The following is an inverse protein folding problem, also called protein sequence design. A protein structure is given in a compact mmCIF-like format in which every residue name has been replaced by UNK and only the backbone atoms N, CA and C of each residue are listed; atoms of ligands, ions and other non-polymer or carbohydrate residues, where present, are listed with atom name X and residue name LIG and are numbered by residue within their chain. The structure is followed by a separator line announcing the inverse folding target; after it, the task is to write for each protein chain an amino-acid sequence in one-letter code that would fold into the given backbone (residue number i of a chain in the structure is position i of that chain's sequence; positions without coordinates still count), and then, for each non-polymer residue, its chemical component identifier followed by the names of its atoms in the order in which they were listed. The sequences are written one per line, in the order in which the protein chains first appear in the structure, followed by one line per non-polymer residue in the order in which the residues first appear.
data_IF_077048067978
#
_entry.id   IF_077048067978
#
_cell.length_a   1.000
_cell.length_b   1.000
_cell.length_c   1.000
_cell.angle_alpha   90.00
_cell.angle_beta   90.00
_cell.angle_gamma   90.00
#
_symmetry.space_group_name_H-M   'P 1'
#
loop_
_entity.id
_entity.type
_entity.pdbx_description
1 polymer ?
#
# COMPACT_ATOMS: atom_id res chain seq x y z
N UNK A 1 -66.79 24.26 -10.86
CA UNK A 1 -66.58 24.94 -10.40
C UNK A 1 -65.32 24.68 -9.29
N UNK A 2 -64.21 25.38 -9.03
CA UNK A 2 -63.83 24.71 -7.18
C UNK A 2 -62.79 23.28 -7.36
N UNK A 3 -61.48 23.64 -7.33
CA UNK A 3 -60.50 22.24 -6.83
C UNK A 3 -59.25 22.95 -6.70
N UNK A 4 -58.90 24.03 -6.67
CA UNK A 4 -57.63 24.74 -5.83
C UNK A 4 -57.23 23.99 -4.85
N UNK A 5 -56.57 22.91 -4.46
CA UNK A 5 -56.02 22.22 -3.95
C UNK A 5 -54.31 22.00 -3.37
N UNK A 6 -53.91 23.12 -2.48
CA UNK A 6 -53.15 23.16 -1.65
C UNK A 6 -51.64 22.94 -1.96
N UNK A 7 -50.85 23.98 -2.36
CA UNK A 7 -49.84 24.22 -2.02
C UNK A 7 -49.56 24.01 -0.48
N UNK A 8 -48.86 22.88 -0.32
CA UNK A 8 -47.97 22.90 1.02
C UNK A 8 -46.27 22.72 0.56
N UNK A 9 -45.46 23.98 0.61
CA UNK A 9 -44.03 23.57 1.22
C UNK A 9 -43.43 23.40 2.51
N UNK A 10 -43.87 22.05 3.29
CA UNK A 10 -43.23 21.54 3.66
C UNK A 10 -42.23 20.85 3.53
N UNK A 11 -41.29 21.55 4.19
CA UNK A 11 -39.59 20.95 4.94
C UNK A 11 -39.30 19.44 4.54
N UNK A 12 -38.09 19.49 3.52
CA UNK A 12 -37.31 18.62 3.36
C UNK A 12 -36.22 18.64 4.40
N UNK A 13 -36.55 18.05 5.47
CA UNK A 13 -35.44 17.43 6.62
C UNK A 13 -34.60 16.59 6.61
N UNK A 14 -34.55 16.22 5.36
CA UNK A 14 -33.21 15.13 4.65
C UNK A 14 -32.30 15.20 4.23
N UNK A 15 -32.12 16.52 3.67
CA UNK A 15 -30.81 17.09 3.20
C UNK A 15 -30.12 17.57 3.54
N UNK A 16 -29.83 18.13 5.06
CA UNK A 16 -29.11 18.44 6.18
C UNK A 16 -27.80 17.43 6.72
N UNK A 17 -29.04 16.18 6.73
CA UNK A 17 -28.39 15.29 7.33
C UNK A 17 -26.74 14.60 6.73
N UNK A 18 -27.38 14.37 5.18
CA UNK A 18 -26.39 14.29 4.07
C UNK A 18 -25.33 15.40 4.00
N UNK A 19 -25.49 16.92 4.64
CA UNK A 19 -24.71 17.81 4.69
C UNK A 19 -23.26 17.49 5.73
N UNK A 20 -23.89 16.91 6.47
CA UNK A 20 -23.13 16.74 8.17
C UNK A 20 -22.51 15.54 7.66
N UNK A 21 -22.84 14.66 6.74
CA UNK A 21 -21.89 13.59 7.59
C UNK A 21 -20.41 13.48 6.05
N UNK A 22 -20.39 14.53 4.60
CA UNK A 22 -19.81 14.62 3.89
C UNK A 22 -18.74 15.36 4.62
N UNK A 23 -19.16 16.77 5.97
CA UNK A 23 -17.93 17.66 6.03
C UNK A 23 -17.08 16.64 7.00
N UNK A 24 -17.21 15.77 7.24
CA UNK A 24 -15.95 14.29 8.01
C UNK A 24 -15.55 13.69 6.66
N UNK A 25 -15.46 14.19 5.43
CA UNK A 25 -14.60 13.38 4.54
C UNK A 25 -13.22 14.17 4.17
N UNK A 26 -13.50 15.56 4.82
CA UNK A 26 -12.15 16.69 4.20
C UNK A 26 -11.04 16.63 4.59
N UNK A 27 -11.44 15.86 5.66
CA UNK A 27 -9.76 16.51 6.79
C UNK A 27 -8.33 15.75 5.90
N UNK A 28 -7.63 16.36 6.36
CA UNK A 28 -6.37 15.97 5.66
C UNK A 28 -6.09 14.56 5.98
N UNK A 29 -5.62 13.86 4.97
CA UNK A 29 -5.62 11.95 5.28
C UNK A 29 -4.44 12.32 6.37
N UNK A 30 -5.10 11.69 7.24
CA UNK A 30 -4.04 11.13 8.72
C UNK A 30 -3.11 9.88 8.06
N UNK A 31 -2.47 10.78 7.34
CA UNK A 31 -1.28 9.51 6.90
C UNK A 31 -0.99 8.95 8.77
N UNK A 32 -1.55 8.10 8.89
CA UNK A 32 -0.94 7.32 9.86
C UNK A 32 0.74 6.86 9.56
N UNK A 33 1.73 7.37 9.96
CA UNK A 33 3.25 7.43 9.81
C UNK A 33 3.28 5.74 10.09
N UNK A 34 2.96 4.66 9.33
CA UNK A 34 3.32 3.61 9.40
C UNK A 34 5.03 2.92 9.83
N UNK A 35 4.96 3.08 11.47
CA UNK A 35 6.39 3.04 11.73
C UNK A 35 6.68 1.46 11.65
N UNK A 36 7.84 0.90 10.80
CA UNK A 36 7.83 -0.51 9.96
C UNK A 36 8.54 -0.60 11.65
N UNK A 37 7.47 -1.72 12.25
CA UNK A 37 7.74 -2.24 13.43
C UNK A 37 9.19 -3.38 13.44
N UNK A 38 9.77 -3.46 14.22
CA UNK A 38 11.17 -4.48 14.21
C UNK A 38 11.01 -6.15 13.45
N UNK A 39 10.14 -6.07 12.86
CA UNK A 39 10.04 -7.54 12.28
C UNK A 39 9.90 -7.14 10.91
N UNK A 40 9.98 -5.59 10.81
CA UNK A 40 9.63 -5.79 9.13
C UNK A 40 10.66 -6.03 8.19
N UNK A 41 12.08 -5.77 8.48
CA UNK A 41 13.05 -6.31 8.17
C UNK A 41 13.27 -7.93 7.58
N UNK A 42 12.52 -8.80 9.01
CA UNK A 42 12.21 -10.26 8.31
C UNK A 42 11.24 -10.40 7.77
N UNK A 43 10.42 -10.04 7.67
CA UNK A 43 9.15 -10.27 6.67
C UNK A 43 9.97 -9.64 5.32
N UNK A 44 10.10 -8.57 5.15
CA UNK A 44 10.94 -7.86 3.75
C UNK A 44 12.01 -8.83 3.30
N UNK A 45 12.49 -9.13 3.92
CA UNK A 45 13.42 -10.53 3.57
C UNK A 45 13.08 -11.82 3.39
N UNK A 46 11.98 -12.03 4.13
CA UNK A 46 11.07 -13.31 3.41
C UNK A 46 10.60 -13.24 1.80
N UNK A 47 9.93 -11.71 1.99
CA UNK A 47 9.03 -11.31 0.69
C UNK A 47 10.16 -11.53 -0.69
N UNK A 48 11.45 -10.92 -0.19
CA UNK A 48 12.23 -10.73 -1.34
C UNK A 48 13.19 -11.68 -1.45
N UNK A 49 13.15 -12.86 -0.68
CA UNK A 49 13.90 -13.91 -0.87
C UNK A 49 13.18 -15.00 -2.25
N UNK A 50 12.07 -14.93 -1.87
CA UNK A 50 11.52 -16.27 -3.37
C UNK A 50 11.40 -15.10 -4.52
N UNK A 51 11.41 -13.70 -4.94
CA UNK A 51 11.52 -12.80 -6.21
C UNK A 51 13.36 -13.43 -6.41
N UNK A 52 14.05 -13.12 -5.28
CA UNK A 52 15.49 -13.25 -5.89
C UNK A 52 15.65 -14.70 -6.06
N UNK A 53 15.01 -15.53 -5.36
CA UNK A 53 15.20 -17.36 -5.82
C UNK A 53 14.87 -17.24 -7.22
N UNK A 54 14.03 -16.33 -7.60
CA UNK A 54 13.26 -17.03 -8.94
C UNK A 54 13.87 -16.55 -10.30
N UNK A 55 14.71 -15.17 -9.97
CA UNK A 55 15.70 -14.36 -10.72
C UNK A 55 16.67 -15.03 -10.63
N UNK A 56 17.41 -15.83 -9.96
CA UNK A 56 18.50 -16.76 -9.74
C UNK A 56 18.39 -18.07 -10.54
N UNK A 57 17.05 -18.65 -10.42
CA UNK A 57 16.68 -20.21 -11.02
C UNK A 57 16.71 -19.42 -12.52
N UNK A 58 16.03 -18.57 -12.70
CA UNK A 58 15.37 -18.23 -14.19
C UNK A 58 17.24 -17.97 -15.06
N UNK A 59 18.32 -17.70 -13.84
CA UNK A 59 19.47 -17.59 -15.14
C UNK A 59 20.38 -18.68 -14.75
N UNK A 60 19.71 -19.61 -14.15
CA UNK A 60 20.72 -20.83 -13.73
C UNK A 60 21.86 -20.90 -12.80
N UNK A 61 21.57 -19.65 -11.72
CA UNK A 61 22.46 -19.61 -11.09
C UNK A 61 22.12 -20.19 -9.51
N UNK A 62 23.31 -20.87 -8.95
CA UNK A 62 22.59 -21.33 -7.84
C UNK A 62 22.37 -20.49 -6.79
N UNK A 63 21.73 -20.73 -5.89
CA UNK A 63 20.31 -20.28 -5.05
C UNK A 63 21.18 -19.79 -4.04
N UNK A 64 22.31 -19.81 -3.38
CA UNK A 64 23.32 -19.86 -2.48
C UNK A 64 24.15 -20.02 -3.09
N UNK A 65 24.92 -18.90 -3.65
CA UNK A 65 26.36 -18.47 -4.37
C UNK A 65 27.16 -17.95 -3.24
N UNK A 66 28.39 -18.39 -3.30
CA UNK A 66 29.56 -18.32 -2.28
C UNK A 66 30.19 -16.50 -2.30
N UNK A 67 30.23 -15.79 -1.35
CA UNK A 67 30.67 -14.20 -1.35
C UNK A 67 31.49 -14.17 -2.42
N UNK A 68 32.50 -14.96 -3.14
CA UNK A 68 33.74 -14.47 -3.47
C UNK A 68 33.56 -14.26 -5.11
N UNK A 69 31.73 -14.70 -5.39
CA UNK A 69 31.43 -15.27 -7.03
C UNK A 69 30.23 -13.82 -7.09
N UNK A 70 30.90 -13.44 -8.89
CA UNK A 70 29.36 -12.62 -9.18
C UNK A 70 28.30 -13.27 -8.82
N UNK A 71 27.74 -14.35 -8.52
CA UNK A 71 26.62 -14.97 -8.30
C UNK A 71 25.86 -13.92 -7.51
N UNK A 72 26.80 -13.74 -6.44
CA UNK A 72 26.21 -13.41 -4.95
C UNK A 72 26.52 -11.95 -5.03
N UNK A 73 27.29 -11.04 -5.88
CA UNK A 73 26.66 -9.75 -5.84
C UNK A 73 25.52 -9.65 -6.72
N UNK A 74 25.11 -10.18 -8.13
CA UNK A 74 23.57 -9.79 -8.58
C UNK A 74 22.92 -10.33 -7.57
N UNK A 75 22.83 -11.46 -7.02
CA UNK A 75 21.73 -12.15 -5.76
C UNK A 75 21.62 -10.74 -5.03
N UNK A 76 22.34 -10.08 -4.07
CA UNK A 76 22.49 -8.67 -3.60
C UNK A 76 21.71 -7.91 -4.21
N UNK A 77 22.06 -7.30 -5.32
CA UNK A 77 21.44 -6.33 -6.35
C UNK A 77 20.04 -6.63 -6.60
N UNK A 78 19.61 -7.90 -6.92
CA UNK A 78 18.01 -8.22 -6.81
C UNK A 78 17.35 -7.85 -5.55
N UNK A 79 17.98 -8.05 -4.62
CA UNK A 79 17.51 -8.16 -3.08
C UNK A 79 17.29 -6.49 -3.19
N UNK A 80 18.13 -5.96 -2.98
CA UNK A 80 18.36 -4.50 -2.69
C UNK A 80 17.08 -3.80 -4.29
N UNK A 81 16.99 -4.48 -5.43
CA UNK A 81 15.76 -3.59 -5.76
C UNK A 81 14.28 -3.96 -5.43
N UNK A 82 14.34 -5.54 -5.05
CA UNK A 82 12.99 -6.00 -4.69
C UNK A 82 12.65 -4.97 -3.30
N UNK A 83 13.66 -4.56 -2.43
CA UNK A 83 13.54 -3.99 -1.35
C UNK A 83 13.03 -2.28 -1.53
N UNK A 84 13.91 -1.65 -2.75
CA UNK A 84 13.67 -0.72 -3.15
C UNK A 84 12.10 -0.14 -3.60
N UNK A 85 11.64 -1.26 -4.20
CA UNK A 85 10.40 -1.40 -5.11
C UNK A 85 9.28 -1.61 -3.86
N UNK A 86 9.61 -1.79 -2.91
CA UNK A 86 8.55 -2.51 -1.75
C UNK A 86 8.36 -1.07 -0.83
N UNK A 87 9.41 -0.44 -1.01
CA UNK A 87 9.48 0.85 -0.06
C UNK A 87 9.91 0.95 1.47
N UNK A 88 10.70 -0.24 1.10
CA UNK A 88 11.61 -0.97 2.42
C UNK A 88 13.06 0.15 2.21
N UNK A 89 12.53 1.12 3.38
CA UNK A 89 14.69 1.72 3.51
C UNK A 89 15.79 1.01 3.53
N UNK A 90 17.02 0.39 2.80
CA UNK A 90 17.74 0.26 3.34
C UNK A 90 18.59 1.08 3.78
N UNK A 91 18.29 1.40 5.36
CA UNK A 91 19.05 2.32 6.03
C UNK A 91 20.53 1.49 6.61
#
# INVERSE_FOLDING_TARGET
MTGFRNARPWMLPAGLAALTLLAGCGGPPAYRDWTAGQDVPTIAFDECNEQVDNAMRLRGYPLRPLPETPQYGYRKEIFAQCMRRKGYANE
#
